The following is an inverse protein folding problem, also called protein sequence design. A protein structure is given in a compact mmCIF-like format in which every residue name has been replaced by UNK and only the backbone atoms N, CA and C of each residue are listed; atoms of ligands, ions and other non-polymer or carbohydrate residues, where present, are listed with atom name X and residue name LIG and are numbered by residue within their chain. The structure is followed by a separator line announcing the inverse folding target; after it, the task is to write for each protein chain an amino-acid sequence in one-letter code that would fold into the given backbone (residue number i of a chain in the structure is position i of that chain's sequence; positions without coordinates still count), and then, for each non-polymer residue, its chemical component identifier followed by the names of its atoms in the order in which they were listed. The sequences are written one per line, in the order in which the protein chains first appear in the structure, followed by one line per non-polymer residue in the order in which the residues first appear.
data_IF_653118246637
#
_entry.id   IF_653118246637
#
_cell.length_a   1.000
_cell.length_b   1.000
_cell.length_c   1.000
_cell.angle_alpha   90.00
_cell.angle_beta   90.00
_cell.angle_gamma   90.00
#
_symmetry.space_group_name_H-M   'P 1'
#
loop_
_entity.id
_entity.type
_entity.pdbx_description
1 polymer ?
#
# COMPACT_ATOMS: atom_id res chain seq x y z
N UNK A 1 6.91 -17.03 15.93
CA UNK A 1 8.18 -16.18 15.99
C UNK A 1 8.72 -15.35 16.92
N UNK A 2 9.59 -15.47 17.96
CA UNK A 2 9.93 -14.69 19.05
C UNK A 2 9.82 -13.26 18.69
N UNK A 3 9.29 -13.04 19.62
CA UNK A 3 9.57 -11.44 19.65
C UNK A 3 10.31 -10.82 20.19
N UNK A 4 11.45 -10.55 18.69
CA UNK A 4 12.98 -9.96 18.40
C UNK A 4 12.41 -8.40 18.26
N UNK A 5 12.70 -7.63 19.10
CA UNK A 5 12.86 -6.00 19.18
C UNK A 5 14.29 -6.40 18.52
N UNK A 6 14.06 -5.58 17.38
CA UNK A 6 15.50 -5.63 16.43
C UNK A 6 15.78 -4.13 16.73
N UNK A 7 16.98 -4.05 16.95
CA UNK A 7 17.72 -2.65 17.06
C UNK A 7 18.49 -2.17 15.82
N UNK A 8 17.21 -1.11 15.77
CA UNK A 8 17.23 -0.13 14.60
C UNK A 8 18.46 0.93 14.58
N UNK A 9 18.79 1.14 12.94
CA UNK A 9 20.02 2.39 13.08
C UNK A 9 18.88 3.86 13.00
N UNK A 10 19.28 4.84 13.77
CA UNK A 10 18.52 5.84 13.75
C UNK A 10 18.25 6.56 12.36
N UNK A 11 18.98 5.97 10.67
CA UNK A 11 18.39 6.48 9.88
C UNK A 11 17.26 5.50 9.72
N UNK A 12 17.01 4.53 10.03
CA UNK A 12 16.10 3.80 9.95
C UNK A 12 14.49 4.21 10.62
N UNK A 13 15.13 4.21 11.78
CA UNK A 13 13.79 5.20 12.45
C UNK A 13 13.13 5.82 12.14
N UNK A 14 13.84 7.14 11.73
CA UNK A 14 13.42 8.24 10.34
C UNK A 14 12.97 7.92 9.47
N UNK A 15 13.56 6.99 8.82
CA UNK A 15 12.51 6.85 7.53
C UNK A 15 11.37 6.04 7.90
N UNK A 16 11.21 4.95 8.65
CA UNK A 16 9.51 4.22 8.91
C UNK A 16 8.91 5.66 10.04
N UNK A 17 9.52 6.94 10.41
CA UNK A 17 8.18 7.79 11.09
C UNK A 17 8.01 8.39 10.06
N UNK A 18 8.72 8.72 8.81
CA UNK A 18 8.51 9.67 7.57
C UNK A 18 7.34 8.60 6.80
N UNK A 19 7.37 7.32 6.63
CA UNK A 19 6.41 6.79 5.63
C UNK A 19 5.05 6.76 6.89
N UNK A 20 5.17 6.45 7.93
CA UNK A 20 4.09 6.08 8.92
C UNK A 20 3.22 7.39 9.23
N UNK A 21 3.56 8.51 8.55
CA UNK A 21 2.97 10.25 8.61
C UNK A 21 1.41 9.46 8.32
N UNK A 22 0.47 10.63 8.40
CA UNK A 22 -0.62 10.15 8.03
C UNK A 22 -1.31 10.55 6.20
N UNK A 23 -0.60 10.92 5.76
CA UNK A 23 -0.46 11.43 4.57
C UNK A 23 0.04 10.39 3.18
N UNK A 24 1.32 9.50 3.56
CA UNK A 24 1.91 8.46 3.31
C UNK A 24 1.17 6.81 3.57
N UNK A 25 0.85 6.73 4.85
CA UNK A 25 0.17 5.37 5.54
C UNK A 25 -0.73 5.51 4.41
N UNK A 26 -1.81 6.02 4.65
CA UNK A 26 -3.23 5.94 3.91
C UNK A 26 -3.18 5.55 2.38
N UNK A 27 -2.15 5.62 1.71
CA UNK A 27 -1.27 4.53 0.42
C UNK A 27 -1.37 3.28 0.57
N UNK A 28 -1.05 2.75 1.88
CA UNK A 28 -0.40 1.16 1.86
C UNK A 28 -0.72 0.53 2.90
N UNK A 29 -1.50 1.48 3.92
CA UNK A 29 -2.66 0.62 5.29
C UNK A 29 -3.90 1.71 5.14
N UNK A 30 -4.85 1.75 4.11
CA UNK A 30 -5.82 2.37 4.35
C UNK A 30 -6.39 2.41 6.17
N UNK A 31 -6.53 3.60 6.53
CA UNK A 31 -7.04 3.86 7.83
C UNK A 31 -8.48 4.51 7.85
N UNK A 32 -8.99 5.53 6.50
CA UNK A 32 -9.92 6.70 6.04
C UNK A 32 -11.38 5.40 6.50
N UNK A 33 -11.76 6.33 6.86
CA UNK A 33 -13.44 6.49 7.25
C UNK A 33 -14.20 5.56 5.83
N UNK A 34 -13.23 6.01 4.52
CA UNK A 34 -14.02 5.96 3.26
C UNK A 34 -13.85 4.24 3.04
N UNK A 35 -12.95 3.58 3.26
CA UNK A 35 -12.83 1.72 3.96
C UNK A 35 -14.17 1.38 4.79
N UNK A 36 -15.11 0.62 3.36
CA UNK A 36 -16.37 0.20 3.88
C UNK A 36 -15.72 -1.06 5.18
N UNK A 37 -14.74 -1.85 4.78
CA UNK A 37 -14.66 -3.06 6.12
C UNK A 37 -13.99 -2.50 7.27
N UNK A 38 -14.69 -2.39 8.34
CA UNK A 38 -14.11 -2.44 9.43
C UNK A 38 -12.89 -3.31 9.37
N UNK A 39 -12.73 -4.63 9.60
CA UNK A 39 -12.31 -5.24 9.76
C UNK A 39 -10.14 -5.11 9.13
N UNK A 40 -10.49 -4.33 7.51
CA UNK A 40 -9.51 -3.61 7.16
C UNK A 40 -8.73 -2.36 7.55
N UNK A 41 -9.94 -1.85 8.28
CA UNK A 41 -9.03 -0.53 8.86
C UNK A 41 -9.15 -0.83 10.48
N UNK A 42 -9.23 -2.25 11.13
CA UNK A 42 -8.72 -2.13 12.13
C UNK A 42 -7.23 -2.92 12.06
N UNK A 43 -7.21 -3.96 10.56
CA UNK A 43 -5.42 -4.63 10.54
C UNK A 43 -4.68 -3.74 10.01
N UNK A 44 -5.56 -2.60 9.12
CA UNK A 44 -4.37 -1.43 8.86
C UNK A 44 -3.88 -0.46 10.20
N UNK A 45 -4.14 -0.52 11.21
CA UNK A 45 -4.12 0.49 12.50
C UNK A 45 -3.21 -0.69 13.46
N UNK A 46 -3.31 -2.26 13.29
CA UNK A 46 -2.49 -2.73 14.02
C UNK A 46 -1.41 -2.81 13.14
N UNK A 47 -1.19 -3.16 11.69
CA UNK A 47 0.12 -3.04 11.18
C UNK A 47 1.14 -2.11 11.35
N UNK A 48 0.40 -0.67 11.15
CA UNK A 48 1.33 0.75 11.57
C UNK A 48 1.86 0.97 12.71
N UNK A 49 0.72 0.25 13.83
CA UNK A 49 1.22 0.54 15.43
C UNK A 49 2.14 -0.51 15.39
N UNK A 50 2.60 -2.24 14.66
CA UNK A 50 3.48 -2.90 15.03
C UNK A 50 4.83 -2.36 14.03
N UNK A 51 4.39 -1.63 12.71
CA UNK A 51 5.41 -0.73 12.24
C UNK A 51 6.14 0.31 12.70
N UNK A 52 5.67 1.09 13.66
CA UNK A 52 6.36 2.14 14.54
C UNK A 52 6.84 1.72 15.48
N UNK A 53 7.04 0.31 16.30
CA UNK A 53 7.47 -0.50 16.81
C UNK A 53 8.38 -0.97 16.55
N UNK A 54 8.67 -1.69 15.42
CA UNK A 54 10.16 -2.25 14.56
C UNK A 54 9.81 -3.39 15.09
N UNK A 55 8.41 -3.76 15.01
CA UNK A 55 8.43 -5.70 14.84
C UNK A 55 8.46 -6.03 13.42
N UNK A 56 9.45 -7.27 13.37
CA UNK A 56 10.03 -8.00 12.45
C UNK A 56 8.85 -8.32 10.97
N UNK A 57 7.66 -8.53 11.39
CA UNK A 57 6.73 -9.09 11.03
C UNK A 57 6.27 -8.12 10.02
N UNK A 58 6.08 -6.44 10.51
CA UNK A 58 5.49 -5.92 10.03
C UNK A 58 6.84 -5.24 9.50
N UNK A 59 8.45 -4.51 9.75
CA UNK A 59 8.99 -4.76 8.38
C UNK A 59 8.95 -5.30 7.37
N UNK A 60 8.93 -6.71 7.37
CA UNK A 60 9.16 -7.77 6.48
C UNK A 60 7.45 -7.34 5.07
N UNK A 61 6.33 -6.96 6.05
CA UNK A 61 5.08 -6.69 5.07
C UNK A 61 5.33 -5.42 4.31
N UNK A 62 5.88 -4.61 4.72
CA UNK A 62 6.37 -3.44 4.01
C UNK A 62 7.63 -3.59 3.24
N UNK A 63 8.27 -4.67 3.26
CA UNK A 63 9.87 -4.42 2.57
C UNK A 63 8.74 -5.54 1.25
N UNK A 64 7.78 -5.87 1.61
CA UNK A 64 7.88 -7.17 0.85
C UNK A 64 6.60 -6.15 0.18
N UNK A 65 5.93 -5.20 0.18
CA UNK A 65 4.98 -4.44 -0.95
C UNK A 65 5.54 -3.89 -2.00
N UNK A 66 4.73 -3.50 -2.52
CA UNK A 66 5.11 -3.20 -4.08
C UNK A 66 5.60 -1.42 -3.69
N UNK A 67 6.46 -0.98 -4.47
CA UNK A 67 6.56 0.49 -4.17
C UNK A 67 6.53 0.79 -5.71
N UNK A 68 6.01 2.24 -5.65
CA UNK A 68 5.73 3.19 -6.97
C UNK A 68 7.03 3.10 -7.97
N UNK A 69 6.57 2.27 -9.37
CA UNK A 69 8.03 2.25 -10.17
C UNK A 69 8.63 3.87 -11.13
N UNK A 70 9.17 3.62 -11.12
CA UNK A 70 9.90 4.72 -12.22
C UNK A 70 8.78 4.48 -13.51
N UNK A 71 8.30 5.84 -14.61
CA UNK A 71 7.90 5.50 -15.58
C UNK A 71 6.38 5.16 -15.76
N UNK A 72 5.73 5.79 -14.51
CA UNK A 72 4.04 5.56 -14.34
C UNK A 72 3.60 6.10 -15.60
N UNK A 73 3.73 7.40 -15.90
CA UNK A 73 3.92 8.26 -17.17
C UNK A 73 4.15 8.08 -18.39
N UNK A 74 5.01 7.07 -18.49
CA UNK A 74 5.36 6.54 -19.83
C UNK A 74 4.70 4.91 -19.68
N UNK A 75 3.84 4.57 -18.64
CA UNK A 75 2.59 3.15 -19.11
C UNK A 75 3.28 2.36 -18.14
N UNK A 76 3.96 2.25 -17.13
CA UNK A 76 5.03 1.44 -16.68
C UNK A 76 3.92 0.84 -15.31
N UNK A 77 2.75 0.22 -15.80
CA UNK A 77 1.85 -0.09 -14.15
C UNK A 77 2.42 -1.50 -13.82
N UNK A 78 3.89 -2.06 -13.75
CA UNK A 78 4.39 -2.98 -13.00
C UNK A 78 4.82 -2.49 -11.61
N UNK A 79 4.14 -3.40 -10.63
CA UNK A 79 3.91 -3.24 -9.05
C UNK A 79 4.35 -4.68 -8.39
N UNK A 80 4.88 -5.33 -8.44
CA UNK A 80 4.81 -6.44 -8.40
C UNK A 80 5.49 -6.62 -6.96
N UNK A 81 6.11 -6.25 -5.87
CA UNK A 81 6.76 -6.41 -4.50
C UNK A 81 7.57 -7.79 -4.64
N UNK A 82 7.58 -8.13 -3.42
CA UNK A 82 8.18 -9.37 -3.18
C UNK A 82 6.64 -10.43 -3.27
N UNK A 83 6.75 -11.44 -3.59
CA UNK A 83 6.06 -12.58 -3.74
C UNK A 83 5.80 -13.45 -2.76
N UNK A 84 6.71 -13.85 -2.28
CA UNK A 84 7.03 -15.08 -1.53
C UNK A 84 7.22 -14.61 -0.15
N UNK A 85 8.26 -13.20 0.05
CA UNK A 85 8.32 -12.97 1.44
C UNK A 85 6.82 -12.40 1.57
N UNK A 86 5.87 -11.89 1.14
CA UNK A 86 4.26 -11.00 1.28
C UNK A 86 3.29 -12.24 1.32
N UNK A 87 3.73 -13.34 0.97
CA UNK A 87 3.02 -14.69 1.79
C UNK A 87 3.23 -14.81 2.47
N UNK A 88 4.55 -15.24 3.00
CA UNK A 88 5.23 -15.68 4.42
C UNK A 88 5.07 -14.91 5.64
N UNK A 89 4.52 -13.85 5.28
CA UNK A 89 4.34 -12.49 6.27
C UNK A 89 3.03 -13.05 7.31
N UNK A 90 3.52 -13.85 8.61
CA UNK A 90 2.70 -13.70 9.62
C UNK A 90 2.38 -13.25 11.39
N UNK A 91 2.09 -11.95 11.48
CA UNK A 91 1.66 -11.13 12.24
C UNK A 91 0.62 -11.20 13.46
N UNK A 92 1.20 -10.93 14.37
CA UNK A 92 -0.48 -10.58 15.68
C UNK A 92 0.04 -9.93 16.30
N UNK A 93 -0.95 -8.66 17.00
CA UNK A 93 -0.38 -7.96 17.82
C UNK A 93 -0.64 -8.70 19.04
N UNK A 94 0.67 -8.14 20.38
CA UNK A 94 0.69 -8.50 21.69
C UNK A 94 -0.97 -8.51 22.63
N UNK A 95 -1.57 -7.69 21.89
CA UNK A 95 -2.55 -7.62 22.94
C UNK A 95 -4.31 -8.28 22.47
N UNK A 96 -3.61 -8.68 21.44
CA UNK A 96 -4.84 -9.75 20.90
C UNK A 96 -4.06 -11.19 20.01
N UNK A 97 -3.13 -11.77 20.39
CA UNK A 97 -2.99 -12.96 19.97
C UNK A 97 -3.72 -13.91 19.24
N UNK A 98 -4.97 -13.77 19.68
CA UNK A 98 -6.08 -14.73 18.27
C UNK A 98 -6.32 -13.80 16.98
N UNK A 99 -5.90 -12.67 16.94
CA UNK A 99 -6.12 -12.30 15.54
C UNK A 99 -4.64 -11.91 14.69
N UNK A 100 -4.67 -12.77 13.94
CA UNK A 100 -3.26 -12.80 13.30
C UNK A 100 -3.40 -12.71 11.62
N UNK A 101 -2.76 -11.57 11.77
CA UNK A 101 -2.62 -10.88 10.32
C UNK A 101 -1.54 -12.29 9.34
N UNK A 102 -2.23 -12.06 8.14
CA UNK A 102 -1.37 -12.54 6.87
C UNK A 102 -1.12 -12.15 6.29
N UNK A 103 -0.25 -12.04 5.85
CA UNK A 103 -0.14 -11.12 4.24
C UNK A 103 -0.72 -11.75 3.10
N UNK A 104 -1.57 -11.48 2.08
CA UNK A 104 -1.74 -11.45 0.93
C UNK A 104 -1.44 -10.53 -0.40
N UNK A 105 -0.83 -11.38 -1.19
CA UNK A 105 -0.43 -10.96 -2.42
C UNK A 105 -1.75 -10.71 -3.56
N UNK A 106 -1.31 -9.13 -3.72
CA UNK A 106 -2.82 -8.72 -4.54
C UNK A 106 -1.49 -8.10 -6.15
N UNK A 107 -2.52 -7.70 -6.69
CA UNK A 107 -1.87 -7.04 -8.05
C UNK A 107 -2.71 -6.06 -8.37
N UNK A 108 -2.47 -4.98 -8.36
CA UNK A 108 -3.29 -4.01 -8.35
C UNK A 108 -2.80 -3.16 -9.68
N UNK A 109 -3.72 -2.74 -10.22
CA UNK A 109 -3.30 -2.15 -11.61
C UNK A 109 -4.27 -0.73 -11.70
N UNK A 110 -3.50 0.32 -11.71
CA UNK A 110 -3.92 1.59 -11.60
C UNK A 110 -4.70 2.60 -12.97
N UNK A 111 -6.56 3.16 -12.76
CA UNK A 111 -6.95 3.66 -13.76
C UNK A 111 -6.65 4.94 -13.16
N UNK A 112 -6.35 5.63 -14.05
CA UNK A 112 -6.59 7.23 -14.36
C UNK A 112 -7.75 7.82 -14.98
N UNK A 113 -8.33 8.54 -13.83
CA UNK A 113 -9.81 9.36 -14.28
C UNK A 113 -9.45 10.42 -13.70
N UNK A 114 -9.40 11.62 -15.01
CA UNK A 114 -10.02 12.89 -14.85
C UNK A 114 -11.20 13.10 -13.93
N UNK A 115 -11.12 14.34 -13.21
CA UNK A 115 -11.98 14.76 -12.37
C UNK A 115 -12.48 16.59 -12.94
N UNK A 116 -13.53 16.11 -13.39
CA UNK A 116 -13.86 17.91 -13.83
C UNK A 116 -13.72 18.75 -12.37
N UNK A 117 -12.43 19.78 -12.98
CA UNK A 117 -11.81 20.82 -11.80
C UNK A 117 -12.91 22.08 -12.53
N UNK A 118 -14.24 22.16 -11.44
CA UNK A 118 -14.51 23.73 -11.66
C UNK A 118 -14.18 24.67 -11.11
N UNK A 119 -12.89 24.75 -11.67
CA UNK A 119 -11.99 26.10 -11.19
C UNK A 119 -11.07 26.62 -12.42
N UNK A 120 -12.20 27.96 -12.57
CA UNK A 120 -11.17 29.51 -12.86
C UNK A 120 -9.89 29.22 -13.71
N UNK A 121 -9.73 28.47 -15.58
CA UNK A 121 -9.17 28.81 -16.18
C UNK A 121 -8.03 27.79 -16.91
N UNK A 122 -8.17 26.30 -15.86
CA UNK A 122 -7.15 25.70 -16.44
C UNK A 122 -7.71 24.40 -17.67
N UNK A 123 -6.98 23.86 -18.78
CA UNK A 123 -7.24 22.79 -19.58
C UNK A 123 -8.00 21.53 -18.94
N UNK A 124 -8.63 21.08 -19.50
CA UNK A 124 -9.66 20.03 -18.85
C UNK A 124 -8.78 18.92 -19.20
N UNK A 125 -8.71 18.10 -18.37
CA UNK A 125 -8.09 16.61 -18.30
C UNK A 125 -8.55 15.56 -18.77
N UNK A 126 -9.54 15.81 -19.31
CA UNK A 126 -10.79 14.39 -19.57
C UNK A 126 -10.18 14.17 -20.71
N UNK A 127 -10.24 14.79 -21.83
CA UNK A 127 -9.75 14.86 -22.82
C UNK A 127 -8.63 13.67 -23.31
N UNK A 128 -7.27 14.15 -22.54
CA UNK A 128 -5.92 13.45 -22.90
C UNK A 128 -6.15 11.89 -22.07
N UNK A 129 -6.82 11.88 -21.14
CA UNK A 129 -7.07 11.11 -20.35
C UNK A 129 -7.95 9.71 -21.33
N UNK A 130 -8.90 10.43 -21.65
CA UNK A 130 -9.87 9.41 -22.18
C UNK A 130 -9.22 8.92 -23.83
N UNK A 131 -8.11 9.56 -24.17
CA UNK A 131 -7.37 9.97 -24.95
C UNK A 131 -6.27 8.00 -24.60
N UNK A 132 -5.97 8.83 -23.45
CA UNK A 132 -4.32 7.38 -22.93
C UNK A 132 -5.38 5.93 -22.78
N UNK A 133 -6.70 5.89 -22.31
CA UNK A 133 -7.56 5.07 -22.43
C UNK A 133 -7.96 4.35 -22.94
N UNK A 134 -8.30 4.95 -24.21
CA UNK A 134 -8.77 4.31 -25.72
C UNK A 134 -7.72 4.00 -26.15
N UNK A 135 -6.64 4.17 -26.22
CA UNK A 135 -5.14 3.89 -26.61
C UNK A 135 -4.51 2.37 -25.43
N UNK A 136 -5.27 2.12 -24.78
CA UNK A 136 -5.25 0.85 -23.40
C UNK A 136 -3.95 1.86 -22.88
N UNK A 137 -3.27 2.23 -23.22
CA UNK A 137 -1.92 3.04 -21.68
C UNK A 137 -2.40 3.13 -20.64
N UNK A 138 -3.39 2.55 -20.29
CA UNK A 138 -4.12 2.79 -19.20
C UNK A 138 -5.20 1.83 -18.74
N UNK A 139 -4.91 0.64 -18.11
CA UNK A 139 -6.30 -0.41 -17.73
C UNK A 139 -6.42 -0.73 -16.34
N UNK A 140 -6.87 -1.02 -15.79
CA UNK A 140 -7.27 -1.30 -14.20
C UNK A 140 -8.06 -2.36 -14.06
N UNK A 141 -7.53 -3.65 -13.71
CA UNK A 141 -8.44 -4.91 -12.86
C UNK A 141 -7.71 -4.97 -11.77
N UNK A 142 -8.31 -5.44 -10.76
CA UNK A 142 -7.69 -6.08 -9.06
C UNK A 142 -7.99 -7.51 -9.52
N UNK A 143 -6.80 -8.35 -9.46
CA UNK A 143 -6.76 -9.58 -9.61
C UNK A 143 -5.91 -10.42 -8.36
N UNK A 144 -7.09 -11.02 -7.44
CA UNK A 144 -6.48 -11.57 -6.47
C UNK A 144 -5.63 -12.91 -7.24
N UNK A 145 -4.61 -13.20 -6.59
CA UNK A 145 -3.75 -14.60 -7.23
C UNK A 145 -4.06 -15.30 -6.23
N UNK A 146 -4.97 -16.03 -5.97
CA UNK A 146 -5.06 -17.35 -4.79
C UNK A 146 -4.43 -18.42 -5.64
N UNK A 147 -3.31 -18.85 -4.98
CA UNK A 147 -3.06 -19.92 -5.41
C UNK A 147 -3.03 -21.57 -4.75
#
# INVERSE_FOLDING_TARGET
VPNQNIETSNAQKNYVKNITTDDVSDVFAPTSSKVQTEDCRRHSRIFLHQLKNYKLWALQMYDSSAKLPSGVLRGNTNQLGDFDQCLSVTGSEPSTPTEMIRGQYCLASIDISATPHAASGRESLETPVYWAKSMELIKSSRQDVSF
#
